data_IF_678596980195
#
_entry.id   IF_678596980195
#
_cell.length_a   1.000
_cell.length_b   1.000
_cell.length_c   1.000
_cell.angle_alpha   90.00
_cell.angle_beta   90.00
_cell.angle_gamma   90.00
#
_symmetry.space_group_name_H-M   'P 1'
#
loop_
_entity.id
_entity.type
_entity.pdbx_description
1 polymer ?
#
# COMPACT_ATOMS: atom_id res chain seq x y z
N UNK A 1 4.61 28.29 -37.41
CA UNK A 1 3.42 27.61 -36.57
C UNK A 1 3.94 26.58 -36.88
N UNK A 2 4.01 25.76 -37.64
CA UNK A 2 4.11 24.22 -37.45
C UNK A 2 5.30 23.30 -37.20
N UNK A 3 6.54 23.81 -37.20
CA UNK A 3 7.81 24.07 -36.66
C UNK A 3 7.38 23.97 -34.89
N UNK A 4 6.87 24.75 -34.59
CA UNK A 4 6.96 25.07 -33.30
C UNK A 4 5.60 23.84 -32.27
N UNK A 5 4.65 23.79 -33.39
CA UNK A 5 3.41 22.83 -33.02
C UNK A 5 3.73 21.47 -32.83
N UNK A 6 5.53 20.99 -33.62
CA UNK A 6 6.59 19.89 -33.82
C UNK A 6 7.25 20.07 -32.76
N UNK A 7 7.45 21.21 -32.20
CA UNK A 7 8.79 20.97 -30.80
C UNK A 7 7.85 21.16 -29.74
N UNK A 8 6.10 21.43 -30.11
CA UNK A 8 5.82 21.34 -28.13
C UNK A 8 5.31 20.10 -27.90
N UNK A 9 4.72 19.39 -29.19
CA UNK A 9 4.39 17.72 -28.97
C UNK A 9 5.93 16.67 -28.83
N UNK A 10 6.88 17.30 -29.17
CA UNK A 10 8.28 16.68 -28.45
C UNK A 10 8.16 16.88 -27.27
N UNK A 11 8.49 18.10 -26.87
CA UNK A 11 8.33 18.56 -25.10
C UNK A 11 8.02 17.87 -24.56
N UNK A 12 6.34 17.62 -24.95
CA UNK A 12 5.51 17.19 -24.06
C UNK A 12 5.49 15.82 -23.98
N UNK A 13 6.06 14.92 -25.09
CA UNK A 13 6.32 13.32 -24.80
C UNK A 13 7.52 13.19 -24.30
N UNK A 14 8.70 14.11 -24.43
CA UNK A 14 9.73 14.19 -23.66
C UNK A 14 9.57 14.15 -21.76
N UNK A 15 8.58 14.96 -21.75
CA UNK A 15 8.00 15.38 -20.35
C UNK A 15 7.74 14.19 -19.89
N UNK A 16 6.30 13.53 -20.39
CA UNK A 16 6.06 12.38 -20.14
C UNK A 16 6.52 11.10 -19.88
N UNK A 17 7.64 11.08 -20.32
CA UNK A 17 8.96 10.32 -20.17
C UNK A 17 9.73 10.29 -19.34
N UNK A 18 10.31 11.72 -18.77
CA UNK A 18 10.57 11.88 -17.54
C UNK A 18 10.10 11.73 -16.74
N UNK A 19 8.89 12.13 -16.34
CA UNK A 19 7.53 11.85 -15.70
C UNK A 19 7.87 10.19 -15.23
N UNK A 20 7.67 9.41 -16.05
CA UNK A 20 7.87 7.94 -15.99
C UNK A 20 9.10 7.65 -15.14
N UNK A 21 9.83 8.15 -15.62
CA UNK A 21 11.73 7.53 -15.13
C UNK A 21 11.27 8.27 -13.96
N UNK A 22 10.93 9.36 -13.43
CA UNK A 22 10.95 10.46 -11.86
C UNK A 22 10.10 8.96 -11.21
N UNK A 23 8.82 8.92 -11.52
CA UNK A 23 8.14 7.81 -10.51
C UNK A 23 8.90 6.43 -10.28
N UNK A 24 9.50 6.27 -11.38
CA UNK A 24 10.03 4.63 -11.03
C UNK A 24 11.76 4.77 -10.37
N UNK A 25 12.53 6.23 -10.78
CA UNK A 25 13.05 6.23 -9.41
C UNK A 25 12.91 6.58 -8.41
N UNK A 26 11.81 7.05 -8.13
CA UNK A 26 10.89 7.14 -6.50
C UNK A 26 10.65 5.75 -5.91
N UNK A 27 10.39 5.14 -6.51
CA UNK A 27 9.88 3.95 -5.80
C UNK A 27 11.43 2.92 -5.72
N UNK A 28 12.08 3.29 -6.81
CA UNK A 28 13.48 2.37 -6.34
C UNK A 28 13.82 3.15 -5.15
N UNK A 29 14.25 4.06 -4.85
CA UNK A 29 14.28 5.29 -3.62
C UNK A 29 14.16 4.86 -2.64
N UNK A 30 12.28 4.79 -2.81
CA UNK A 30 11.57 3.98 -1.46
C UNK A 30 12.35 2.87 -0.56
N UNK A 31 12.06 1.89 -1.94
CA UNK A 31 12.75 -0.06 -1.83
C UNK A 31 14.13 0.15 -1.18
N UNK A 32 15.22 1.51 -1.29
CA UNK A 32 16.45 1.17 -1.13
C UNK A 32 16.27 2.28 0.13
N UNK A 33 15.55 2.86 1.29
CA UNK A 33 15.43 2.93 2.13
C UNK A 33 15.05 2.18 2.92
N UNK A 34 13.84 1.13 2.89
CA UNK A 34 13.60 0.24 3.01
C UNK A 34 14.79 -0.35 3.26
N UNK A 35 15.21 -0.83 2.39
CA UNK A 35 16.59 -1.66 2.51
C UNK A 35 17.71 -1.85 3.56
N UNK A 36 18.08 0.14 3.44
CA UNK A 36 18.88 0.66 4.49
C UNK A 36 18.47 0.67 6.07
N UNK A 37 17.35 0.62 6.11
CA UNK A 37 16.35 0.52 7.67
C UNK A 37 17.01 -1.05 7.74
N UNK A 38 16.11 -2.14 6.89
CA UNK A 38 16.18 -3.52 7.58
C UNK A 38 17.84 -4.14 7.43
N UNK A 39 19.01 -3.20 6.85
CA UNK A 39 20.12 -3.85 7.02
C UNK A 39 20.43 -3.08 8.73
N UNK A 40 20.30 -1.88 8.84
CA UNK A 40 20.55 -1.47 10.55
C UNK A 40 19.92 -2.51 11.42
N UNK A 41 18.32 -2.97 10.86
CA UNK A 41 17.57 -3.80 12.43
C UNK A 41 18.36 -4.72 11.90
N UNK A 42 19.23 -5.62 11.01
CA UNK A 42 19.22 -6.99 11.20
C UNK A 42 20.68 -6.77 11.42
N UNK A 43 21.59 -6.03 11.82
CA UNK A 43 22.78 -5.72 12.10
C UNK A 43 22.63 -5.77 13.70
N UNK A 44 21.58 -5.26 14.30
CA UNK A 44 21.30 -4.78 15.58
C UNK A 44 21.01 -5.95 16.30
N UNK A 45 20.11 -7.04 15.40
CA UNK A 45 18.84 -8.20 15.89
C UNK A 45 20.61 -9.05 16.01
N UNK A 46 21.30 -9.01 15.02
CA UNK A 46 22.40 -10.09 15.34
C UNK A 46 23.50 -9.58 16.59
N UNK A 47 23.81 -8.01 17.27
CA UNK A 47 24.47 -8.24 18.37
C UNK A 47 23.63 -8.52 19.32
N UNK A 48 22.03 -8.81 19.19
CA UNK A 48 21.50 -9.18 20.53
C UNK A 48 21.65 -10.21 20.58
N UNK A 49 21.77 -11.10 19.42
CA UNK A 49 21.62 -12.46 19.49
C UNK A 49 22.64 -13.35 20.50
N UNK A 50 23.98 -12.42 19.93
CA UNK A 50 25.44 -12.69 20.42
C UNK A 50 25.34 -12.28 21.81
N UNK A 51 24.63 -11.59 22.49
CA UNK A 51 24.89 -11.08 23.74
C UNK A 51 23.95 -11.94 24.91
N UNK A 52 22.95 -12.40 23.88
CA UNK A 52 21.68 -13.57 24.61
C UNK A 52 22.66 -14.54 24.74
N UNK A 53 23.37 -15.30 23.77
CA UNK A 53 24.55 -16.50 23.33
C UNK A 53 25.21 -16.49 24.61
N UNK A 54 25.84 -15.49 24.95
CA UNK A 54 27.19 -14.91 26.08
C UNK A 54 26.10 -14.61 27.57
N UNK A 55 25.00 -14.45 27.41
CA UNK A 55 24.63 -14.61 28.64
C UNK A 55 23.62 -15.99 28.94
N UNK A 56 23.40 -16.56 27.91
CA UNK A 56 23.25 -18.14 28.49
C UNK A 56 24.21 -19.05 28.87
N UNK A 57 25.34 -18.55 27.84
CA UNK A 57 27.07 -19.66 28.80
C UNK A 57 26.81 -19.26 29.54
N UNK A 58 26.81 -18.18 30.12
CA UNK A 58 27.38 -17.85 31.51
C UNK A 58 26.33 -17.78 32.77
N UNK A 59 24.92 -18.02 32.29
CA UNK A 59 24.09 -18.73 33.16
C UNK A 59 23.59 -17.37 33.78
N UNK A 60 24.19 -16.17 33.37
CA UNK A 60 23.27 -14.80 33.65
C UNK A 60 21.87 -14.33 33.17
N UNK A 61 20.68 -14.93 34.23
CA UNK A 61 19.53 -14.49 33.88
C UNK A 61 19.49 -13.39 33.74
N UNK A 62 19.79 -12.37 35.06
CA UNK A 62 19.69 -10.50 34.69
C UNK A 62 19.74 -10.26 33.40
N UNK A 63 20.96 -10.56 32.99
CA UNK A 63 21.41 -10.17 31.44
C UNK A 63 20.79 -10.80 30.29
N UNK A 64 20.21 -11.52 31.14
CA UNK A 64 19.52 -12.31 29.89
C UNK A 64 17.93 -11.52 29.74
N UNK A 65 17.37 -11.65 31.20
CA UNK A 65 16.42 -10.35 31.15
C UNK A 65 16.46 -9.24 30.01
N UNK A 66 17.45 -8.44 30.62
CA UNK A 66 18.03 -7.14 29.83
C UNK A 66 18.26 -7.21 28.58
N UNK A 67 18.48 -8.62 27.84
CA UNK A 67 18.71 -8.46 26.23
C UNK A 67 17.55 -8.72 25.44
N UNK A 68 16.59 -9.55 26.47
CA UNK A 68 15.15 -9.56 25.75
C UNK A 68 14.29 -8.81 25.97
N UNK A 69 14.69 -7.66 26.81
CA UNK A 69 13.76 -6.29 26.94
C UNK A 69 14.38 -5.25 25.25
N UNK A 70 15.85 -5.49 25.06
CA UNK A 70 16.32 -4.87 24.26
C UNK A 70 15.65 -5.64 22.82
N UNK A 71 16.10 -7.20 22.43
CA UNK A 71 15.04 -7.42 21.97
C UNK A 71 13.21 -7.25 21.45
N UNK A 72 13.42 -7.11 22.09
CA UNK A 72 11.17 -6.58 22.45
C UNK A 72 11.06 -5.54 21.74
N UNK A 73 11.67 -3.96 22.72
CA UNK A 73 11.64 -2.82 22.08
C UNK A 73 12.39 -3.08 20.57
N UNK A 74 13.76 -3.38 19.75
CA UNK A 74 14.12 -3.41 18.52
C UNK A 74 12.72 -3.81 17.64
N UNK A 75 12.08 -5.31 18.10
CA UNK A 75 11.29 -6.05 17.20
C UNK A 75 9.78 -5.21 17.29
N UNK A 76 9.31 -4.47 18.03
CA UNK A 76 8.18 -3.27 18.23
C UNK A 76 8.30 -2.30 17.05
N UNK A 77 9.62 -1.57 17.40
CA UNK A 77 10.14 -0.26 16.92
C UNK A 77 9.74 -1.01 14.81
N UNK A 78 10.53 -1.91 15.05
CA UNK A 78 10.51 -2.92 13.12
C UNK A 78 8.80 -2.69 12.77
N UNK A 79 8.42 -3.51 13.50
CA UNK A 79 6.45 -3.47 13.23
C UNK A 79 6.14 -2.12 13.07
N UNK A 80 6.21 -1.35 14.22
CA UNK A 80 5.71 0.09 13.94
C UNK A 80 6.01 0.89 12.61
N UNK A 81 7.85 0.75 11.93
CA UNK A 81 8.12 1.01 10.78
C UNK A 81 8.22 0.14 9.76
N UNK A 82 7.54 -0.97 9.89
CA UNK A 82 7.40 -1.69 8.66
C UNK A 82 5.44 -1.23 8.40
N UNK A 83 4.45 -1.04 9.78
CA UNK A 83 3.22 -0.83 9.26
C UNK A 83 3.03 0.49 8.68
N UNK A 84 4.11 1.87 9.57
CA UNK A 84 4.24 2.95 8.78
C UNK A 84 4.27 2.93 7.58
N UNK A 85 6.01 2.11 6.65
CA UNK A 85 6.13 2.38 5.51
C UNK A 85 4.63 1.64 4.65
N UNK A 86 4.15 0.32 5.08
CA UNK A 86 2.91 0.09 4.59
C UNK A 86 1.94 1.15 3.98
N UNK A 87 1.59 1.43 4.96
CA UNK A 87 0.88 3.02 4.91
C UNK A 87 1.09 3.67 3.66
N UNK A 88 2.51 4.21 4.26
CA UNK A 88 2.88 5.15 3.24
C UNK A 88 3.56 4.93 1.71
N UNK A 89 3.35 3.55 1.66
CA UNK A 89 3.70 2.83 0.31
C UNK A 89 2.00 2.56 -0.33
N UNK A 90 1.18 2.41 0.48
CA UNK A 90 -0.15 2.43 -0.16
C UNK A 90 -0.57 3.82 -0.72
N UNK A 91 -0.55 4.75 0.46
CA UNK A 91 -0.79 5.98 -0.02
C UNK A 91 0.12 6.55 -1.09
N UNK A 92 1.12 6.45 -1.57
CA UNK A 92 1.83 6.93 -2.84
C UNK A 92 1.21 5.82 -4.02
N UNK A 93 1.18 4.47 -3.57
CA UNK A 93 0.53 3.72 -4.96
C UNK A 93 -0.60 3.98 -5.19
N UNK A 94 -1.68 4.43 -4.31
CA UNK A 94 -3.01 5.02 -4.76
C UNK A 94 -2.96 6.24 -5.75
N UNK A 95 -1.88 7.43 -5.47
CA UNK A 95 -1.70 7.95 -6.39
C UNK A 95 -1.65 7.44 -8.24
N UNK A 96 -0.76 6.29 -7.92
CA UNK A 96 -0.26 5.95 -9.48
C UNK A 96 -1.28 4.67 -9.67
N UNK A 97 -2.04 4.28 -8.87
CA UNK A 97 -3.09 3.12 -9.37
C UNK A 97 -4.08 3.57 -8.43
N UNK A 98 -5.16 4.37 -9.29
CA UNK A 98 -6.29 4.32 -9.15
C UNK A 98 -7.27 3.20 -8.27
N UNK A 99 -7.61 3.08 -7.41
CA UNK A 99 -8.90 1.61 -7.03
C UNK A 99 -9.51 1.43 -8.02
N UNK A 100 -10.22 2.57 -8.86
CA UNK A 100 -11.45 2.46 -9.78
C UNK A 100 -11.25 1.71 -10.84
N UNK A 101 -9.49 2.28 -11.78
CA UNK A 101 -8.95 1.38 -12.40
C UNK A 101 -8.62 -0.11 -12.39
N UNK A 102 -8.32 -0.20 -10.68
CA UNK A 102 -7.91 -1.56 -11.09
C UNK A 102 -9.06 -2.75 -10.16
N UNK A 103 -10.21 -2.10 -10.13
CA UNK A 103 -11.59 -2.63 -10.15
C UNK A 103 -12.10 -2.76 -11.58
N UNK A 104 -11.83 -1.88 -11.95
CA UNK A 104 -12.61 -2.19 -13.74
C UNK A 104 -11.62 -3.19 -14.59
N UNK A 105 -10.17 -3.02 -13.94
CA UNK A 105 -9.55 -4.03 -14.83
C UNK A 105 -9.48 -5.55 -14.50
N UNK A 106 -9.95 -5.79 -12.73
CA UNK A 106 -10.36 -6.55 -12.57
C UNK A 106 -12.07 -7.46 -12.68
N UNK A 107 -12.48 -6.75 -13.01
CA UNK A 107 -13.80 -7.30 -13.63
C UNK A 107 -13.83 -8.07 -15.07
N UNK A 108 -12.96 -6.72 -15.94
CA UNK A 108 -12.55 -7.03 -17.02
C UNK A 108 -12.11 -8.98 -17.53
N UNK A 109 -10.78 -8.59 -16.43
CA UNK A 109 -9.74 -9.91 -16.33
C UNK A 109 -10.68 -11.16 -15.93
N UNK A 110 -11.72 -10.82 -14.98
CA UNK A 110 -12.89 -12.07 -14.08
C UNK A 110 -13.50 -12.45 -15.61
N UNK A 111 -14.35 -11.48 -16.16
CA UNK A 111 -15.28 -11.87 -17.31
C UNK A 111 -14.32 -12.35 -18.68
N UNK A 112 -13.26 -12.01 -18.94
CA UNK A 112 -12.62 -12.65 -20.28
C UNK A 112 -12.41 -14.20 -19.63
N UNK A 113 -11.86 -14.15 -18.52
CA UNK A 113 -11.64 -15.53 -17.97
C UNK A 113 -12.67 -16.50 -17.37
N UNK A 114 -14.02 -16.18 -17.50
CA UNK A 114 -14.90 -16.80 -16.92
C UNK A 114 -15.41 -17.17 -15.49
N UNK A 115 -14.29 -16.60 -14.54
CA UNK A 115 -14.34 -15.93 -13.10
C UNK A 115 -15.19 -15.13 -12.91
N UNK A 116 -16.81 -15.86 -12.32
CA UNK A 116 -17.37 -14.91 -11.66
C UNK A 116 -17.11 -14.64 -10.31
N UNK A 117 -16.56 -12.94 -9.99
CA UNK A 117 -16.04 -12.80 -8.91
C UNK A 117 -17.26 -12.49 -7.63
N UNK A 118 -17.49 -14.04 -7.78
CA UNK A 118 -18.25 -13.71 -6.67
C UNK A 118 -17.26 -13.49 -4.97
N UNK A 119 -16.45 -13.18 -5.14
CA UNK A 119 -15.77 -12.57 -3.32
C UNK A 119 -16.78 -12.58 -2.87
N UNK A 120 -16.60 -13.15 -1.54
CA UNK A 120 -18.26 -13.70 -0.63
C UNK A 120 -18.15 -11.87 -0.04
N UNK A 121 -18.67 -11.30 -0.24
CA UNK A 121 -19.56 -10.55 0.33
C UNK A 121 -21.11 -10.93 0.95
N UNK A 122 -21.57 -11.15 1.76
CA UNK A 122 -22.86 -11.56 2.37
C UNK A 122 -23.68 -12.18 1.36
N UNK A 123 -24.33 -13.21 1.08
CA UNK A 123 -25.48 -13.00 0.00
C UNK A 123 -26.23 -13.49 1.04
N UNK A 124 -27.33 -12.37 1.24
CA UNK A 124 -28.78 -12.47 1.85
C UNK A 124 -29.65 -13.48 1.45
N UNK A 125 -29.85 -14.33 2.21
CA UNK A 125 -30.42 -16.04 2.52
C UNK A 125 -31.94 -15.48 1.44
N UNK A 126 -32.46 -16.06 0.13
CA UNK A 126 -33.36 -16.46 0.08
C UNK A 126 -34.35 -15.35 -0.58
N UNK A 127 -35.28 -16.20 -1.28
CA UNK A 127 -36.59 -15.63 -1.77
C UNK A 127 -36.68 -14.54 -2.81
N UNK A 128 -37.26 -14.98 -4.08
CA UNK A 128 -37.70 -14.37 -4.79
C UNK A 128 -38.79 -13.67 -5.05
N UNK A 129 -38.24 -11.86 -5.45
CA UNK A 129 -39.67 -11.12 -5.79
C UNK A 129 -39.44 -9.91 -7.14
N UNK A 130 -40.13 -10.07 -8.29
CA UNK A 130 -39.63 -9.48 -9.14
C UNK A 130 -39.50 -8.12 -8.57
N UNK A 131 -38.64 -7.58 -9.84
CA UNK A 131 -38.30 -6.33 -10.92
C UNK A 131 -38.75 -4.78 -9.98
N UNK A 132 -38.14 -4.20 -9.79
CA UNK A 132 -37.62 -2.73 -9.53
C UNK A 132 -35.77 -2.45 -10.14
N UNK A 133 -35.93 -1.49 -11.32
CA UNK A 133 -35.54 -0.92 -11.78
C UNK A 133 -34.11 -0.67 -10.78
N UNK A 134 -32.69 -0.57 -11.13
CA UNK A 134 -31.86 -0.29 -10.73
C UNK A 134 -31.25 0.62 -11.43
N UNK A 135 -31.71 2.18 -10.32
CA UNK A 135 -31.35 3.54 -10.79
C UNK A 135 -29.62 3.15 -10.46
N UNK A 136 -28.47 3.46 -12.17
CA UNK A 136 -27.34 3.79 -11.54
C UNK A 136 -27.16 5.05 -10.96
N UNK A 137 -26.62 5.10 -9.62
CA UNK A 137 -26.24 5.92 -8.20
C UNK A 137 -25.03 6.15 -8.92
N UNK A 138 -24.45 7.24 -9.88
CA UNK A 138 -23.58 7.92 -10.47
C UNK A 138 -22.47 7.70 -9.10
N UNK A 139 -21.37 8.48 -8.55
CA UNK A 139 -20.61 8.53 -7.91
C UNK A 139 -20.65 9.80 -7.20
N UNK A 140 -20.88 10.59 -8.26
CA UNK A 140 -21.57 12.27 -7.47
C UNK A 140 -22.66 12.39 -6.50
N UNK A 141 -23.60 11.00 -6.73
CA UNK A 141 -25.03 11.21 -5.82
C UNK A 141 -24.37 10.77 -3.96
N UNK A 142 -23.16 10.10 -4.42
CA UNK A 142 -22.86 9.16 -3.04
C UNK A 142 -21.51 10.58 -2.59
N UNK A 143 -21.07 11.30 -2.99
CA UNK A 143 -20.23 12.29 -2.84
C UNK A 143 -21.35 13.46 -1.93
N UNK A 144 -22.03 13.92 -2.98
CA UNK A 144 -22.92 14.66 -2.50
C UNK A 144 -24.16 14.20 -1.17
N UNK A 145 -24.36 13.18 -1.05
CA UNK A 145 -24.95 12.88 0.20
C UNK A 145 -23.69 12.88 1.84
N UNK A 146 -22.44 12.73 1.04
CA UNK A 146 -21.58 12.31 2.22
C UNK A 146 -21.14 14.10 2.41
N UNK A 147 -21.08 14.96 1.74
CA UNK A 147 -21.09 16.42 1.54
C UNK A 147 -22.41 17.05 2.78
N UNK A 148 -23.63 16.52 2.38
CA UNK A 148 -24.84 16.83 3.40
C UNK A 148 -24.84 16.25 4.41
N UNK A 149 -24.12 15.57 4.88
CA UNK A 149 -24.33 14.43 6.67
C UNK A 149 -22.79 15.44 7.23
N UNK A 150 -21.95 15.55 6.28
CA UNK A 150 -20.37 16.85 6.65
C UNK A 150 -20.83 18.28 7.28
N UNK A 151 -22.31 18.67 6.53
CA UNK A 151 -22.50 19.77 7.25
C UNK A 151 -23.65 19.69 8.47
N UNK A 152 -24.45 18.56 8.62
CA UNK A 152 -25.22 18.66 9.56
C UNK A 152 -24.92 17.92 10.64
N UNK A 153 -23.25 17.39 11.23
CA UNK A 153 -22.54 17.44 12.11
C UNK A 153 -21.58 18.34 12.76
#
# INVERSE_FOLDING_TARGET
ARIYAENAIRKRSEQMNYLRLSSRLDAVVARLDTQAKMATITKSMTNIVKSLESSLATGNLQKMSETMDSFEKQFVNMEVQAEFMENAMAGSTSLSTPEGEVNSLMQQVADDHGLEVSVGLPQPAGHAIPTKTEEKVEEDDLSRRLAELKARG
#
